data_IF_648492499093
#
_entry.id   IF_648492499093
#
_cell.length_a   1.000
_cell.length_b   1.000
_cell.length_c   1.000
_cell.angle_alpha   90.00
_cell.angle_beta   90.00
_cell.angle_gamma   90.00
#
_symmetry.space_group_name_H-M   'P 1'
#
loop_
_entity.id
_entity.type
_entity.pdbx_description
1 polymer ?
#
# COMPACT_ATOMS: atom_id res chain seq x y z
N UNK A 1 1.73 -72.71 -68.15
CA UNK A 1 0.61 -74.02 -68.51
C UNK A 1 -0.96 -73.14 -68.51
N UNK A 2 -1.06 -73.19 -69.67
CA UNK A 2 -3.13 -73.03 -69.84
C UNK A 2 -3.96 -71.82 -69.01
N UNK A 3 -4.00 -70.70 -69.57
CA UNK A 3 -5.37 -70.42 -70.40
C UNK A 3 -6.64 -70.42 -69.83
N UNK A 4 -7.41 -69.69 -69.59
CA UNK A 4 -7.65 -68.73 -71.05
C UNK A 4 -9.33 -67.56 -70.20
N UNK A 5 -9.75 -66.87 -70.75
CA UNK A 5 -10.47 -66.20 -71.27
C UNK A 5 -11.96 -66.61 -70.34
N UNK A 6 -13.01 -65.47 -70.44
CA UNK A 6 -13.73 -64.37 -71.37
C UNK A 6 -14.19 -64.03 -71.01
N UNK A 7 -14.46 -62.39 -71.12
CA UNK A 7 -15.68 -61.58 -71.64
C UNK A 7 -16.63 -61.67 -70.80
N UNK A 8 -17.60 -60.34 -70.78
CA UNK A 8 -19.16 -60.00 -70.47
C UNK A 8 -19.29 -58.19 -70.22
N UNK A 9 -19.86 -57.70 -71.26
CA UNK A 9 -20.11 -56.61 -71.30
C UNK A 9 -21.03 -55.90 -70.52
N UNK A 10 -21.01 -54.63 -70.46
CA UNK A 10 -22.21 -53.81 -70.60
C UNK A 10 -23.00 -53.24 -68.86
N UNK A 11 -22.87 -51.71 -68.23
CA UNK A 11 -24.41 -51.45 -67.82
C UNK A 11 -23.86 -50.17 -67.53
N UNK A 12 -23.89 -49.17 -67.87
CA UNK A 12 -23.30 -47.68 -67.69
C UNK A 12 -24.88 -47.26 -66.60
N UNK A 13 -24.19 -46.96 -65.04
CA UNK A 13 -25.37 -46.30 -64.15
C UNK A 13 -24.37 -45.03 -63.65
N UNK A 14 -24.55 -43.96 -64.25
CA UNK A 14 -23.51 -42.94 -63.85
C UNK A 14 -24.44 -42.05 -62.89
N UNK A 15 -24.23 -42.53 -61.47
CA UNK A 15 -24.73 -41.94 -60.39
C UNK A 15 -23.82 -40.33 -59.78
N UNK A 16 -24.57 -39.22 -60.10
CA UNK A 16 -24.18 -38.45 -59.44
C UNK A 16 -24.71 -38.20 -58.47
N UNK A 17 -23.49 -38.25 -57.54
CA UNK A 17 -23.00 -37.92 -56.02
C UNK A 17 -22.83 -36.47 -56.09
N UNK A 18 -23.84 -35.94 -55.32
CA UNK A 18 -23.66 -34.26 -54.87
C UNK A 18 -23.04 -34.35 -53.67
N UNK A 19 -22.03 -34.07 -53.64
CA UNK A 19 -21.15 -33.92 -52.19
C UNK A 19 -21.73 -32.47 -51.63
N UNK A 20 -22.66 -32.31 -50.99
CA UNK A 20 -22.68 -31.28 -50.47
C UNK A 20 -21.57 -31.19 -49.35
N UNK A 21 -20.83 -30.44 -49.83
CA UNK A 21 -19.53 -29.77 -48.69
C UNK A 21 -20.73 -28.55 -47.95
N UNK A 22 -21.05 -29.67 -46.55
CA UNK A 22 -21.41 -28.35 -45.02
C UNK A 22 -20.39 -27.76 -45.18
N UNK A 23 -20.13 -26.81 -45.27
CA UNK A 23 -19.14 -25.68 -44.51
C UNK A 23 -20.07 -25.74 -43.20
N UNK A 24 -19.76 -26.30 -42.22
CA UNK A 24 -19.55 -25.94 -40.80
C UNK A 24 -18.71 -25.03 -40.76
N UNK A 25 -19.02 -23.83 -40.94
CA UNK A 25 -18.34 -22.60 -40.16
C UNK A 25 -18.95 -22.78 -38.92
N UNK A 26 -17.51 -23.41 -37.75
CA UNK A 26 -18.07 -23.20 -36.63
C UNK A 26 -17.84 -21.40 -36.69
N UNK A 27 -18.97 -20.92 -36.23
CA UNK A 27 -18.68 -19.54 -35.82
C UNK A 27 -18.84 -19.27 -34.69
N UNK A 28 -16.99 -19.45 -34.92
CA UNK A 28 -16.74 -18.14 -33.49
C UNK A 28 -17.58 -16.85 -33.35
N UNK A 29 -18.71 -17.48 -32.19
CA UNK A 29 -19.24 -16.12 -31.71
C UNK A 29 -18.51 -15.35 -31.29
N UNK A 30 -18.25 -14.18 -32.04
CA UNK A 30 -17.42 -13.10 -31.35
C UNK A 30 -18.20 -11.96 -30.12
N UNK A 31 -18.30 -12.75 -28.87
CA UNK A 31 -19.90 -11.98 -28.53
C UNK A 31 -18.57 -11.15 -27.73
N UNK A 32 -19.37 -9.77 -27.62
CA UNK A 32 -18.60 -8.71 -27.15
C UNK A 32 -17.83 -8.95 -25.49
N UNK A 33 -17.11 -8.57 -24.92
CA UNK A 33 -16.66 -8.76 -24.16
C UNK A 33 -16.28 -7.75 -22.76
N UNK A 34 -17.13 -7.35 -22.05
CA UNK A 34 -17.33 -6.13 -20.72
C UNK A 34 -15.66 -5.91 -20.16
N UNK A 35 -15.50 -4.80 -19.51
CA UNK A 35 -14.31 -3.99 -19.42
C UNK A 35 -14.83 -3.03 -18.54
N UNK A 36 -14.30 -2.94 -17.09
CA UNK A 36 -14.24 -1.98 -16.52
C UNK A 36 -13.33 -1.22 -15.79
N UNK A 37 -12.94 -0.37 -14.81
CA UNK A 37 -11.66 -0.28 -14.27
C UNK A 37 -12.45 0.35 -12.59
N UNK A 38 -11.67 0.79 -12.28
CA UNK A 38 -11.43 0.74 -10.66
C UNK A 38 -10.40 1.42 -9.98
N UNK A 39 -10.93 2.82 -9.53
CA UNK A 39 -9.31 3.58 -9.11
C UNK A 39 -9.53 3.02 -7.65
N UNK A 40 -8.02 2.44 -7.43
CA UNK A 40 -7.64 2.05 -6.04
C UNK A 40 -6.28 2.75 -5.91
N UNK A 41 -5.57 3.64 -6.76
CA UNK A 41 -4.73 4.89 -6.53
C UNK A 41 -4.76 5.66 -5.44
N UNK A 42 -3.56 5.71 -4.54
CA UNK A 42 -3.49 6.42 -3.30
C UNK A 42 -3.00 7.70 -4.02
N UNK A 43 -2.07 7.86 -5.41
CA UNK A 43 -1.78 9.45 -6.25
C UNK A 43 -2.43 9.87 -6.99
N UNK A 44 -3.95 9.25 -7.08
CA UNK A 44 -4.24 9.93 -8.24
C UNK A 44 -6.22 9.84 -7.98
N UNK A 45 -6.35 10.82 -7.90
CA UNK A 45 -7.92 11.55 -7.12
C UNK A 45 -9.06 11.14 -7.67
N UNK A 46 -8.44 11.56 -9.21
CA UNK A 46 -8.99 11.03 -10.49
C UNK A 46 -8.47 10.61 -11.32
N UNK A 47 -8.55 9.50 -12.73
CA UNK A 47 -8.62 8.98 -13.54
C UNK A 47 -9.22 9.46 -14.51
N UNK A 48 -8.74 9.73 -16.21
CA UNK A 48 -9.05 9.35 -17.19
C UNK A 48 -8.78 8.09 -17.91
N UNK A 49 -9.81 7.36 -18.67
CA UNK A 49 -9.40 5.92 -19.26
C UNK A 49 -9.80 6.35 -20.97
N UNK A 50 -9.09 5.82 -21.45
CA UNK A 50 -8.65 5.72 -22.80
C UNK A 50 -8.35 4.53 -23.06
N UNK A 51 -9.72 3.73 -24.38
CA UNK A 51 -9.43 2.69 -24.99
C UNK A 51 -9.04 2.87 -26.10
N UNK A 52 -8.08 2.19 -26.96
CA UNK A 52 -7.81 2.61 -28.52
C UNK A 52 -7.57 3.85 -29.09
N UNK A 53 -7.07 4.52 -27.88
CA UNK A 53 -6.84 6.17 -28.18
C UNK A 53 -8.33 6.86 -27.95
N UNK A 54 -9.44 6.43 -28.01
CA UNK A 54 -10.46 6.77 -27.41
C UNK A 54 -10.65 7.31 -25.96
N UNK A 55 -11.30 8.50 -25.55
CA UNK A 55 -11.75 8.67 -24.15
C UNK A 55 -13.01 8.26 -23.92
N UNK A 56 -12.93 6.81 -22.68
CA UNK A 56 -14.12 6.29 -22.92
C UNK A 56 -14.68 6.87 -21.47
N UNK A 57 -14.21 7.27 -20.16
CA UNK A 57 -14.68 7.31 -19.21
C UNK A 57 -13.87 8.28 -18.53
N UNK A 58 -14.29 9.60 -18.31
CA UNK A 58 -14.03 10.50 -17.63
C UNK A 58 -13.70 10.87 -16.02
N UNK A 59 -12.62 11.14 -15.31
CA UNK A 59 -12.94 11.29 -13.49
C UNK A 59 -13.37 10.32 -13.22
N UNK A 60 -12.93 9.02 -12.84
CA UNK A 60 -12.56 8.14 -12.49
C UNK A 60 -12.12 8.27 -10.84
N UNK A 61 -13.12 8.50 -9.47
CA UNK A 61 -12.88 8.67 -8.28
C UNK A 61 -12.21 8.04 -7.66
N UNK A 62 -10.94 8.28 -6.72
CA UNK A 62 -10.08 6.95 -6.30
C UNK A 62 -11.53 6.37 -5.04
N UNK A 63 -11.53 4.86 -5.31
CA UNK A 63 -12.06 3.81 -4.30
C UNK A 63 -13.25 3.88 -5.06
N UNK A 64 -13.83 4.00 -6.11
CA UNK A 64 -14.69 3.83 -7.00
C UNK A 64 -14.39 3.12 -8.21
N UNK A 65 -15.71 2.01 -8.94
CA UNK A 65 -15.31 1.00 -10.46
C UNK A 65 -16.50 2.21 -11.10
N UNK A 66 -15.98 2.67 -12.39
CA UNK A 66 -16.97 2.99 -13.39
C UNK A 66 -17.46 2.01 -13.67
N UNK A 67 -18.58 2.00 -15.03
CA UNK A 67 -19.30 1.16 -15.43
C UNK A 67 -18.67 0.15 -16.69
N UNK A 68 -19.31 -1.37 -16.85
CA UNK A 68 -18.74 -1.75 -17.85
C UNK A 68 -18.96 -1.59 -19.02
N UNK A 69 -18.08 -1.27 -20.00
CA UNK A 69 -18.19 -0.73 -21.37
C UNK A 69 -18.12 -2.20 -22.17
N UNK A 70 -18.99 -2.42 -23.07
CA UNK A 70 -19.06 -3.33 -24.31
C UNK A 70 -18.28 -3.33 -25.65
N UNK A 71 -17.04 -4.14 -25.38
CA UNK A 71 -15.85 -3.66 -26.67
C UNK A 71 -15.84 -5.21 -27.69
N UNK A 72 -15.02 -5.17 -28.41
CA UNK A 72 -15.43 -6.70 -29.40
C UNK A 72 -14.36 -7.66 -28.57
N UNK A 73 -14.33 -8.84 -28.57
CA UNK A 73 -13.19 -9.50 -28.73
C UNK A 73 -11.96 -9.45 -28.96
N UNK A 74 -10.83 -9.09 -27.84
CA UNK A 74 -9.69 -9.31 -29.10
C UNK A 74 -8.26 -8.31 -27.96
N UNK A 75 -7.59 -7.62 -28.66
CA UNK A 75 -6.42 -7.04 -27.78
C UNK A 75 -7.20 -5.31 -27.83
N UNK A 76 -6.97 -4.94 -27.13
CA UNK A 76 -7.21 -2.81 -26.36
C UNK A 76 -6.38 -2.91 -25.92
N UNK A 77 -6.02 -1.73 -26.87
CA UNK A 77 -4.88 -0.46 -26.15
C UNK A 77 -5.70 0.05 -24.80
N UNK A 78 -5.09 0.20 -23.87
CA UNK A 78 -6.03 0.79 -22.34
C UNK A 78 -4.44 1.86 -21.61
N UNK A 79 -5.25 2.83 -21.50
CA UNK A 79 -4.47 4.50 -21.15
C UNK A 79 -5.05 4.80 -20.40
N UNK A 80 -4.06 5.01 -18.95
CA UNK A 80 -4.69 5.86 -17.99
C UNK A 80 -3.97 6.91 -17.51
N UNK A 81 -5.19 8.20 -17.61
CA UNK A 81 -4.76 9.41 -17.71
C UNK A 81 -4.84 10.34 -16.53
N UNK A 82 -3.81 11.28 -16.02
CA UNK A 82 -4.81 12.31 -14.67
C UNK A 82 -5.90 13.15 -15.29
N UNK A 83 -7.28 12.90 -14.95
CA UNK A 83 -8.58 14.27 -15.31
C UNK A 83 -7.77 15.30 -15.99
N UNK A 84 -8.51 15.01 -17.59
CA UNK A 84 -7.83 16.43 -18.44
C UNK A 84 -6.69 16.60 -18.58
N UNK A 85 -5.83 15.80 -18.36
CA UNK A 85 -4.45 15.45 -19.19
C UNK A 85 -4.27 14.47 -20.25
N UNK A 86 -3.94 14.73 -20.82
CA UNK A 86 -2.97 13.84 -22.55
C UNK A 86 -1.88 12.89 -21.92
N UNK A 87 -1.19 13.20 -20.41
CA UNK A 87 -0.04 12.56 -20.69
C UNK A 87 -0.62 10.76 -19.92
N UNK A 88 -0.04 9.82 -20.46
CA UNK A 88 0.05 8.61 -20.00
C UNK A 88 0.64 8.45 -18.53
N UNK A 89 0.16 7.95 -17.64
CA UNK A 89 0.07 7.35 -16.49
C UNK A 89 0.86 6.15 -16.88
N UNK A 90 -0.02 5.36 -17.05
CA UNK A 90 0.17 3.73 -17.31
C UNK A 90 -0.31 3.53 -18.98
N UNK A 91 -0.02 2.39 -19.44
CA UNK A 91 -0.66 2.27 -20.97
C UNK A 91 -0.45 0.62 -20.84
N UNK A 92 -1.21 -0.25 -21.49
CA UNK A 92 -1.34 -1.78 -21.70
C UNK A 92 -1.87 -2.44 -22.42
N UNK A 93 -1.56 -2.84 -23.60
CA UNK A 93 -2.39 -3.76 -24.26
C UNK A 93 -2.96 -4.69 -23.55
N UNK A 94 -4.55 -5.47 -23.73
CA UNK A 94 -5.23 -6.40 -22.74
C UNK A 94 -6.05 -7.22 -23.75
N UNK A 95 -5.94 -8.22 -23.70
CA UNK A 95 -7.20 -9.20 -24.57
C UNK A 95 -7.94 -9.68 -23.77
N UNK A 96 -9.25 -9.56 -24.41
CA UNK A 96 -10.38 -9.61 -23.80
C UNK A 96 -10.57 -10.94 -24.59
N UNK A 97 -11.24 -12.06 -24.14
CA UNK A 97 -11.99 -13.19 -24.57
C UNK A 97 -13.29 -13.03 -25.12
N UNK A 98 -13.74 -13.68 -25.94
CA UNK A 98 -15.32 -13.68 -26.43
C UNK A 98 -16.01 -13.94 -25.45
N UNK A 99 -17.58 -13.04 -25.38
CA UNK A 99 -18.12 -13.42 -23.98
C UNK A 99 -17.64 -12.85 -22.69
N UNK A 100 -15.96 -12.81 -22.32
CA UNK A 100 -15.73 -12.18 -20.75
C UNK A 100 -16.03 -10.94 -20.57
N UNK A 101 -16.15 -11.11 -18.75
CA UNK A 101 -16.14 -9.51 -18.25
C UNK A 101 -14.87 -9.30 -17.37
N UNK A 102 -14.43 -8.75 -17.52
CA UNK A 102 -13.06 -8.05 -16.89
C UNK A 102 -13.29 -6.65 -16.10
N UNK A 103 -12.08 -6.52 -15.01
CA UNK A 103 -12.21 -5.91 -14.44
C UNK A 103 -10.48 -5.01 -14.32
N UNK A 104 -10.37 -3.64 -14.58
CA UNK A 104 -8.82 -3.04 -14.42
C UNK A 104 -8.94 -2.43 -13.05
N UNK A 105 -8.13 -2.86 -12.22
CA UNK A 105 -7.52 -2.20 -10.74
C UNK A 105 -6.17 -1.44 -11.15
N UNK A 106 -6.73 0.06 -10.87
CA UNK A 106 -5.77 0.86 -11.23
C UNK A 106 -5.26 1.04 -10.15
N UNK A 107 -4.09 1.07 -9.58
CA UNK A 107 -3.28 1.06 -7.87
C UNK A 107 -2.00 1.73 -8.39
N UNK A 108 -1.45 2.04 -6.74
CA UNK A 108 0.12 2.83 -6.80
C UNK A 108 0.35 4.39 -6.53
N UNK A 109 1.23 5.06 -6.45
CA UNK A 109 1.81 5.96 -6.00
C UNK A 109 1.33 7.20 -6.80
N UNK A 110 1.66 8.43 -6.84
CA UNK A 110 2.27 9.47 -8.12
C UNK A 110 3.33 9.27 -8.66
N UNK A 111 3.30 9.09 -10.08
CA UNK A 111 4.43 8.89 -10.49
C UNK A 111 4.81 7.20 -10.68
N UNK A 112 4.08 6.28 -10.27
CA UNK A 112 4.41 4.92 -10.18
C UNK A 112 2.58 3.96 -10.12
N UNK A 113 2.02 4.77 -11.29
CA UNK A 113 0.74 3.83 -11.52
C UNK A 113 0.73 2.65 -12.01
N UNK A 114 0.04 1.48 -11.63
CA UNK A 114 0.01 0.65 -12.33
C UNK A 114 -1.43 -0.16 -12.17
N UNK A 115 -1.42 -1.18 -13.50
CA UNK A 115 -2.32 -1.69 -13.06
C UNK A 115 -3.00 -3.39 -12.86
N UNK A 116 -3.58 -3.86 -12.58
CA UNK A 116 -4.02 -5.14 -12.53
C UNK A 116 -5.25 -6.02 -13.00
N UNK A 117 -5.40 -6.72 -14.11
CA UNK A 117 -6.55 -7.34 -14.50
C UNK A 117 -7.32 -8.57 -13.85
N UNK A 118 -8.73 -8.36 -13.31
CA UNK A 118 -9.47 -9.41 -12.88
C UNK A 118 -10.41 -9.77 -14.08
N UNK A 119 -10.36 -11.23 -13.68
CA UNK A 119 -11.55 -11.59 -14.65
C UNK A 119 -12.85 -11.95 -13.89
N UNK A 120 -13.91 -11.30 -13.95
CA UNK A 120 -15.19 -11.44 -13.19
C UNK A 120 -16.13 -12.39 -13.50
N UNK A 121 -15.68 -13.54 -14.19
CA UNK A 121 -16.11 -14.81 -14.82
C UNK A 121 -16.26 -15.93 -14.13
N UNK A 122 -15.52 -15.70 -12.17
CA UNK A 122 -16.13 -16.43 -10.95
C UNK A 122 -17.67 -16.83 -11.02
N UNK A 123 -17.43 -18.18 -11.17
CA UNK A 123 -18.99 -19.11 -10.87
C UNK A 123 -19.75 -18.42 -9.46
N UNK A 124 -21.03 -18.32 -9.10
CA UNK A 124 -21.22 -18.10 -7.81
C UNK A 124 -20.95 -19.52 -6.76
N UNK A 125 -20.77 -19.19 -5.81
CA UNK A 125 -20.59 -20.13 -4.62
C UNK A 125 -21.98 -20.94 -4.25
N UNK A 126 -21.92 -21.86 -3.83
CA UNK A 126 -23.61 -23.03 -2.82
C UNK A 126 -24.27 -21.91 -2.50
N UNK A 127 -25.68 -22.23 -2.43
CA UNK A 127 -26.25 -21.16 -1.49
C UNK A 127 -26.38 -20.84 -0.10
N UNK A 128 -26.31 -20.15 0.55
CA UNK A 128 -26.07 -19.92 2.03
C UNK A 128 -24.37 -19.15 2.13
N UNK A 129 -23.77 -19.65 1.03
CA UNK A 129 -21.88 -19.09 0.79
C UNK A 129 -22.08 -17.84 -0.04
N UNK A 130 -20.72 -16.99 0.34
CA UNK A 130 -20.01 -15.93 -0.41
C UNK A 130 -18.83 -16.33 -0.66
N UNK A 131 -17.90 -15.85 -1.84
CA UNK A 131 -16.64 -16.10 -2.01
C UNK A 131 -15.54 -14.69 -1.91
N UNK A 132 -15.28 -15.09 -1.57
CA UNK A 132 -13.77 -14.07 -0.51
C UNK A 132 -12.65 -14.18 -1.29
N UNK A 133 -11.63 -12.78 -1.82
CA UNK A 133 -10.18 -13.19 -1.67
C UNK A 133 -9.69 -11.60 -1.70
N UNK A 134 -8.80 -11.81 -2.14
CA UNK A 134 -7.49 -10.47 -1.63
C UNK A 134 -7.10 -10.41 -2.47
N UNK A 135 -6.60 -8.99 -3.10
CA UNK A 135 -5.48 -8.38 -4.04
C UNK A 135 -4.75 -7.42 -2.77
N UNK A 136 -3.34 -7.74 -2.68
CA UNK A 136 -2.34 -6.72 -2.00
C UNK A 136 -2.20 -5.82 -3.33
N UNK A 137 -2.28 -4.66 -3.36
CA UNK A 137 -2.02 -3.75 -3.95
C UNK A 137 -1.24 -2.84 -3.39
N UNK A 138 -0.58 -2.79 -2.10
CA UNK A 138 0.07 -1.98 -1.19
C UNK A 138 1.34 -2.86 -1.21
N UNK A 139 2.29 -3.04 -1.61
CA UNK A 139 3.83 -3.33 -1.62
C UNK A 139 5.00 -3.29 -0.55
N UNK A 140 4.60 -1.51 -0.11
CA UNK A 140 5.22 -1.04 1.16
C UNK A 140 4.48 -2.05 2.75
N UNK A 141 3.52 -2.44 2.23
CA UNK A 141 3.04 -3.34 3.89
C UNK A 141 3.35 -4.48 3.65
N UNK A 142 4.30 -4.99 2.89
CA UNK A 142 4.80 -6.62 2.84
C UNK A 142 4.02 -6.99 2.60
N UNK A 143 3.67 -8.62 3.02
CA UNK A 143 3.03 -9.73 2.82
C UNK A 143 1.87 -9.51 3.85
N UNK A 144 0.85 -10.14 3.77
CA UNK A 144 -0.27 -9.95 4.51
C UNK A 144 -1.41 -10.96 5.01
N UNK A 145 -1.57 -11.31 6.27
CA UNK A 145 -2.51 -12.00 6.55
C UNK A 145 -3.93 -11.47 6.55
N UNK A 146 -5.25 -11.99 6.27
CA UNK A 146 -5.93 -11.72 6.01
C UNK A 146 -7.58 -12.55 6.75
N UNK A 147 -7.49 -11.88 7.69
CA UNK A 147 -8.98 -12.79 8.70
C UNK A 147 -10.95 -12.62 8.40
N UNK A 148 -11.11 -13.17 8.71
CA UNK A 148 -12.61 -12.87 8.39
C UNK A 148 -13.54 -13.60 9.61
N UNK A 149 -13.57 -13.03 10.35
CA UNK A 149 -14.31 -13.13 11.88
C UNK A 149 -15.55 -12.73 12.38
N UNK A 150 -15.70 -13.39 13.32
CA UNK A 150 -17.02 -12.93 14.08
C UNK A 150 -16.43 -11.81 14.90
N UNK A 151 -17.19 -10.63 15.15
CA UNK A 151 -17.15 -9.18 15.56
C UNK A 151 -16.59 -9.66 17.01
N UNK A 152 -16.56 -10.53 17.61
CA UNK A 152 -15.80 -10.48 18.90
C UNK A 152 -14.67 -11.64 19.03
N UNK A 153 -14.42 -12.44 18.20
CA UNK A 153 -13.47 -13.55 17.58
C UNK A 153 -12.28 -12.75 18.02
N UNK A 154 -11.58 -13.35 19.04
CA UNK A 154 -9.97 -13.09 18.84
C UNK A 154 -9.02 -13.73 17.69
N UNK A 155 -8.18 -13.45 17.16
CA UNK A 155 -7.33 -13.92 16.52
C UNK A 155 -6.50 -15.31 16.73
N UNK A 156 -6.22 -15.19 17.94
CA UNK A 156 -5.38 -16.33 18.78
C UNK A 156 -5.63 -17.65 17.93
N UNK A 157 -6.89 -17.74 18.11
CA UNK A 157 -7.06 -19.61 17.51
C UNK A 157 -7.69 -19.02 16.04
N UNK A 158 -7.56 -18.20 15.00
CA UNK A 158 -8.09 -18.00 13.70
C UNK A 158 -7.45 -18.11 13.00
N UNK A 159 -7.03 -19.10 11.83
CA UNK A 159 -6.50 -19.21 10.53
C UNK A 159 -6.73 -18.07 9.75
N UNK A 160 -5.83 -17.32 9.13
CA UNK A 160 -6.10 -16.55 8.18
C UNK A 160 -6.93 -16.96 6.80
N UNK A 161 -8.64 -16.82 6.18
CA UNK A 161 -8.58 -16.72 5.36
C UNK A 161 -7.82 -16.74 3.29
N UNK A 162 -6.91 -15.75 3.65
CA UNK A 162 -5.90 -15.19 2.45
C UNK A 162 -4.59 -15.28 3.76
N UNK A 163 -3.43 -16.03 3.29
CA UNK A 163 -2.29 -16.55 4.31
C UNK A 163 -1.12 -15.62 3.50
N UNK A 164 -0.17 -14.65 3.41
CA UNK A 164 1.19 -14.68 3.23
C UNK A 164 0.91 -13.74 1.55
N UNK A 165 -0.27 -12.91 1.51
CA UNK A 165 -0.64 -12.31 0.43
C UNK A 165 0.40 -11.15 0.09
N UNK A 166 1.22 -11.18 -1.24
CA UNK A 166 2.33 -10.43 -1.03
C UNK A 166 2.04 -9.57 -2.15
N UNK A 167 2.25 -8.47 -1.96
CA UNK A 167 2.52 -6.92 -2.72
C UNK A 167 2.59 -7.46 -4.07
N UNK A 168 1.47 -6.52 -5.05
CA UNK A 168 0.93 -6.58 -6.30
C UNK A 168 0.57 -8.53 -6.92
N UNK A 169 0.16 -9.02 -5.75
CA UNK A 169 -0.46 -10.53 -5.78
C UNK A 169 -2.02 -10.47 -5.18
N UNK A 170 -2.75 -12.05 -5.91
CA UNK A 170 -4.24 -12.31 -5.02
C UNK A 170 -4.03 -13.74 -4.72
N UNK A 171 -4.92 -13.21 -4.01
CA UNK A 171 -5.02 -15.03 -3.27
C UNK A 171 -5.75 -15.74 -3.98
N UNK A 172 -6.11 -16.98 -4.03
CA UNK A 172 -6.97 -17.81 -4.20
C UNK A 172 -8.28 -17.39 -3.19
N UNK A 173 -9.96 -17.64 -4.13
CA UNK A 173 -10.82 -17.52 -3.46
C UNK A 173 -11.19 -18.61 -2.47
N UNK A 174 -11.84 -18.17 -0.96
CA UNK A 174 -12.15 -18.59 0.22
C UNK A 174 -13.48 -18.74 0.27
N UNK A 175 -14.41 -19.79 0.43
CA UNK A 175 -15.67 -19.58 0.64
C UNK A 175 -16.17 -19.79 1.79
N UNK A 176 -17.12 -18.48 2.75
CA UNK A 176 -17.44 -18.08 3.39
C UNK A 176 -18.64 -18.34 3.90
N UNK A 177 -19.51 -18.37 5.15
CA UNK A 177 -21.15 -18.77 4.91
C UNK A 177 -21.71 -17.44 4.91
N UNK A 178 -22.84 -17.06 4.59
CA UNK A 178 -23.00 -15.41 4.42
C UNK A 178 -23.18 -15.08 5.71
N UNK A 179 -23.23 -13.57 6.09
CA UNK A 179 -23.27 -12.98 7.48
C UNK A 179 -22.64 -12.00 7.87
N UNK A 180 -22.85 -11.29 8.89
CA UNK A 180 -21.73 -9.68 8.87
C UNK A 180 -20.38 -10.32 9.29
N UNK A 181 -19.51 -9.81 9.31
CA UNK A 181 -17.94 -10.13 9.77
C UNK A 181 -17.23 -9.30 10.41
N UNK A 182 -16.12 -9.27 10.79
CA UNK A 182 -15.06 -8.11 10.98
C UNK A 182 -13.58 -8.93 10.13
N UNK A 183 -13.39 -8.21 9.49
CA UNK A 183 -12.29 -8.34 8.85
C UNK A 183 -11.00 -7.34 9.16
N UNK A 184 -9.98 -8.50 9.85
CA UNK A 184 -8.40 -7.62 10.33
C UNK A 184 -7.51 -8.32 9.19
N UNK A 185 -6.32 -7.51 8.84
CA UNK A 185 -5.63 -8.15 8.32
C UNK A 185 -3.86 -7.54 9.09
N UNK A 186 -3.01 -8.50 9.23
CA UNK A 186 -1.82 -8.06 9.76
C UNK A 186 -0.78 -8.19 8.82
N UNK A 187 0.53 -8.66 9.62
CA UNK A 187 1.43 -8.24 8.95
C UNK A 187 1.63 -10.05 8.53
N UNK A 188 1.95 -10.71 7.49
CA UNK A 188 2.36 -12.15 7.58
C UNK A 188 3.11 -12.58 8.53
N UNK A 189 2.27 -13.78 9.16
CA UNK A 189 2.85 -14.50 10.27
C UNK A 189 2.77 -14.19 11.60
N UNK A 190 2.24 -12.57 11.95
CA UNK A 190 2.19 -11.84 13.24
C UNK A 190 1.12 -11.32 13.43
N UNK A 191 0.11 -11.89 14.25
CA UNK A 191 -1.36 -11.45 14.51
C UNK A 191 -1.62 -10.15 15.20
N UNK A 192 0.10 -10.16 16.03
CA UNK A 192 -0.62 -8.60 16.48
C UNK A 192 0.29 -7.25 15.98
N UNK A 193 0.31 -7.54 14.81
CA UNK A 193 0.57 -5.96 14.13
C UNK A 193 -0.42 -6.19 12.64
N UNK A 194 -0.99 -5.71 13.84
CA UNK A 194 -2.59 -5.03 12.67
C UNK A 194 -2.23 -4.22 12.00
N UNK A 195 -2.61 -4.27 10.44
CA UNK A 195 -2.52 -3.45 9.50
C UNK A 195 -3.98 -3.20 9.03
N UNK A 196 -4.97 -3.15 9.54
CA UNK A 196 -6.41 -2.66 8.94
C UNK A 196 -7.30 -3.64 9.93
N UNK A 197 -8.25 -2.98 10.12
CA UNK A 197 -9.62 -3.38 10.95
C UNK A 197 -11.09 -2.86 10.53
N UNK A 198 -11.68 -3.84 9.93
CA UNK A 198 -13.20 -3.10 9.19
C UNK A 198 -14.23 -4.32 10.18
N UNK A 199 -14.76 -3.60 11.06
CA UNK A 199 -16.07 -4.36 11.28
C UNK A 199 -17.24 -3.96 10.56
N UNK A 200 -18.36 -4.89 10.52
CA UNK A 200 -19.94 -4.85 10.02
C UNK A 200 -19.84 -5.47 8.69
N UNK A 201 -18.95 -6.16 8.16
CA UNK A 201 -18.91 -6.10 6.65
C UNK A 201 -19.93 -7.24 6.43
N UNK A 202 -20.78 -6.69 5.79
CA UNK A 202 -22.01 -8.14 5.42
C UNK A 202 -21.26 -8.97 4.15
N UNK A 203 -21.25 -10.47 4.08
CA UNK A 203 -21.07 -11.38 2.87
C UNK A 203 -22.45 -11.74 2.84
N UNK A 204 -23.30 -11.25 1.56
CA UNK A 204 -24.53 -11.57 1.34
C UNK A 204 -24.65 -12.93 0.72
N UNK A 205 -25.62 -13.64 0.04
CA UNK A 205 -25.86 -15.07 -0.07
C UNK A 205 -25.44 -14.97 -1.99
N UNK A 206 -24.49 -15.85 -1.65
CA UNK A 206 -23.67 -16.40 -3.35
C UNK A 206 -23.11 -15.06 -3.89
N UNK A 207 -22.64 -14.07 -3.23
CA UNK A 207 -22.02 -12.56 -3.40
C UNK A 207 -20.74 -13.17 -3.87
N UNK A 208 -19.77 -12.89 -5.24
CA UNK A 208 -18.15 -12.50 -5.07
C UNK A 208 -17.49 -11.46 -4.63
N UNK A 209 -17.04 -11.59 -3.82
CA UNK A 209 -16.31 -10.43 -3.01
C UNK A 209 -14.49 -10.19 -3.29
N UNK A 210 -13.99 -9.37 -3.77
CA UNK A 210 -12.45 -9.11 -4.11
C UNK A 210 -11.83 -7.63 -2.67
N UNK A 211 -11.17 -8.29 -1.72
CA UNK A 211 -10.93 -7.13 -0.97
C UNK A 211 -9.25 -6.29 -2.03
N UNK A 212 -9.64 -5.13 -2.21
CA UNK A 212 -8.18 -4.68 -2.52
C UNK A 212 -7.43 -3.73 -1.55
N UNK A 213 -6.44 -4.53 -0.88
CA UNK A 213 -5.86 -3.43 -0.12
C UNK A 213 -4.67 -2.79 -0.60
N UNK A 214 -5.32 -1.28 -0.17
CA UNK A 214 -4.57 -0.16 -0.99
C UNK A 214 -3.36 0.56 0.09
N UNK A 215 -2.36 1.21 -0.07
CA UNK A 215 -1.48 1.91 1.08
C UNK A 215 -2.19 2.91 1.25
N UNK A 216 -1.73 2.90 3.03
CA UNK A 216 -1.55 4.10 3.76
C UNK A 216 -0.65 5.02 3.69
N UNK A 217 -0.41 6.05 4.00
CA UNK A 217 0.42 7.08 3.50
C UNK A 217 1.58 7.06 4.64
N UNK A 218 1.45 6.29 5.21
CA UNK A 218 2.46 6.12 6.51
C UNK A 218 3.38 4.78 5.61
N UNK A 219 2.45 3.87 4.27
CA UNK A 219 3.62 2.87 4.06
C UNK A 219 3.43 1.53 4.70
N UNK A 220 2.81 1.59 5.52
CA UNK A 220 3.03 0.18 6.87
C UNK A 220 1.59 -0.36 6.89
N UNK A 221 0.09 1.01 7.24
CA UNK A 221 -1.03 0.50 7.64
C UNK A 221 -1.77 0.85 5.89
N UNK A 222 -2.38 -0.51 5.74
CA UNK A 222 -3.74 -0.27 4.72
C UNK A 222 -4.73 0.40 4.52
N UNK A 223 -5.44 1.04 3.70
CA UNK A 223 -6.96 0.94 3.32
C UNK A 223 -7.81 -0.60 2.50
N UNK A 224 -8.80 -0.39 2.55
CA UNK A 224 -9.40 -1.75 1.88
C UNK A 224 -10.58 -0.66 1.17
N UNK A 225 -10.56 -1.67 -0.35
CA UNK A 225 -11.94 -1.03 -1.22
C UNK A 225 -11.76 -2.65 -1.57
N UNK A 226 -13.36 -3.29 -1.09
CA UNK A 226 -14.41 -4.20 -1.13
C UNK A 226 -15.14 -3.83 -2.63
N UNK A 227 -14.84 -4.67 -3.69
CA UNK A 227 -15.12 -4.89 -4.70
C UNK A 227 -16.31 -6.42 -5.07
N UNK A 228 -17.51 -6.16 -5.29
CA UNK A 228 -18.39 -7.06 -5.85
C UNK A 228 -17.69 -7.46 -7.10
N UNK A 229 -17.86 -8.34 -7.48
CA UNK A 229 -18.20 -8.94 -9.30
C UNK A 229 -19.63 -8.34 -9.61
N UNK A 230 -19.01 -8.02 -10.70
CA UNK A 230 -20.27 -6.99 -11.76
C UNK A 230 -21.35 -6.28 -10.51
N UNK A 231 -20.73 -5.50 -9.48
CA UNK A 231 -21.37 -5.15 -8.51
C UNK A 231 -20.37 -3.82 -8.13
N UNK A 232 -21.13 -3.04 -6.86
CA UNK A 232 -20.00 -1.77 -6.54
C UNK A 232 -18.91 -2.39 -5.82
N UNK A 233 -17.86 -0.79 -6.30
CA UNK A 233 -17.11 -1.15 -5.47
C UNK A 233 -17.51 0.56 -4.24
N UNK A 234 -17.05 -0.19 -2.79
CA UNK A 234 -16.77 0.50 -1.58
C UNK A 234 -15.65 0.42 -0.84
N UNK A 235 -15.00 1.87 -0.71
CA UNK A 235 -13.90 2.43 -0.25
C UNK A 235 -13.81 2.16 1.50
N UNK A 236 -12.94 1.97 2.45
CA UNK A 236 -12.84 1.72 3.86
C UNK A 236 -11.58 2.56 3.86
N UNK A 237 -11.28 3.69 4.49
CA UNK A 237 -9.76 4.25 5.26
C UNK A 237 -9.89 3.67 6.28
N UNK A 238 -8.39 3.20 6.49
CA UNK A 238 -8.25 2.97 7.80
C UNK A 238 -8.51 3.85 8.90
N UNK A 239 -8.94 3.32 9.98
CA UNK A 239 -9.47 3.90 11.19
C UNK A 239 -8.53 4.29 12.62
N UNK A 240 -7.16 3.98 11.62
CA UNK A 240 -6.18 4.31 12.81
C UNK A 240 -4.99 4.74 12.23
N UNK A 241 -3.79 5.69 12.73
CA UNK A 241 -2.86 6.14 12.40
C UNK A 241 -1.43 5.62 13.42
N UNK A 242 -0.63 5.18 12.83
CA UNK A 242 0.58 4.94 13.92
C UNK A 242 1.58 6.32 14.03
N UNK A 243 1.62 6.74 15.58
CA UNK A 243 2.39 7.56 16.32
C UNK A 243 3.38 6.86 17.38
N UNK A 244 4.10 7.97 17.22
CA UNK A 244 5.49 7.45 18.23
C UNK A 244 6.11 8.47 19.13
N UNK A 245 6.64 8.72 20.18
CA UNK A 245 7.11 9.47 20.62
C UNK A 245 8.81 9.82 20.60
N UNK A 246 9.31 10.77 20.55
CA UNK A 246 10.49 11.08 20.02
C UNK A 246 10.95 12.01 21.48
N UNK A 247 11.39 11.81 22.77
CA UNK A 247 12.00 13.10 23.43
C UNK A 247 13.30 13.33 23.61
N UNK A 248 12.76 14.51 23.42
CA UNK A 248 14.05 15.14 22.88
C UNK A 248 14.06 16.36 23.67
N UNK A 249 13.85 16.36 24.72
CA UNK A 249 14.23 17.27 25.87
C UNK A 249 15.49 17.43 26.54
N UNK A 250 16.32 18.68 26.82
CA UNK A 250 17.79 18.71 27.63
C UNK A 250 17.45 18.27 29.02
N UNK A 251 19.06 17.81 29.57
CA UNK A 251 18.82 17.92 30.99
C UNK A 251 18.18 16.46 31.52
N UNK A 252 17.92 15.33 30.56
CA UNK A 252 17.61 13.97 30.92
C UNK A 252 16.70 13.72 31.48
N UNK A 253 15.53 15.03 31.62
CA UNK A 253 14.31 15.06 31.55
C UNK A 253 13.15 14.06 31.41
N UNK A 254 12.13 13.85 32.45
CA UNK A 254 11.70 13.19 32.04
C UNK A 254 10.09 13.47 31.57
N UNK A 255 9.46 12.45 29.95
CA UNK A 255 8.59 13.03 29.52
C UNK A 255 7.57 11.98 29.02
N UNK A 256 6.11 12.26 29.91
CA UNK A 256 4.92 11.63 29.61
C UNK A 256 4.39 12.20 28.66
N UNK A 257 3.76 11.24 27.54
CA UNK A 257 2.39 11.81 26.40
C UNK A 257 1.50 10.57 26.44
N UNK A 258 0.56 11.44 25.65
CA UNK A 258 -0.52 10.25 25.20
C UNK A 258 -1.54 11.21 23.97
N UNK A 259 -2.00 10.38 23.33
CA UNK A 259 -2.75 11.17 22.26
C UNK A 259 -4.16 10.59 21.92
N UNK A 260 -4.90 11.44 22.26
CA UNK A 260 -6.60 10.62 22.19
C UNK A 260 -6.63 10.02 23.18
N UNK A 261 -6.16 9.67 24.55
CA UNK A 261 -6.46 8.84 24.87
C UNK A 261 -4.85 7.54 25.51
N UNK A 262 -4.25 7.84 24.43
CA UNK A 262 -3.62 5.91 23.82
C UNK A 262 -2.14 6.57 24.60
N UNK A 263 -1.58 6.10 25.67
CA UNK A 263 -0.60 6.50 26.28
C UNK A 263 1.13 6.24 25.11
N UNK A 264 1.78 6.96 24.80
CA UNK A 264 3.27 6.73 24.38
C UNK A 264 4.21 6.52 24.75
N UNK A 265 3.95 7.23 26.28
CA UNK A 265 5.51 7.09 26.98
C UNK A 265 4.63 7.16 28.56
N UNK A 266 4.65 6.56 29.82
CA UNK A 266 4.31 7.08 30.89
C UNK A 266 4.97 7.94 31.94
N UNK A 267 6.44 8.08 31.58
CA UNK A 267 7.81 8.64 31.65
C UNK A 267 9.28 8.48 31.36
N UNK A 268 9.40 8.79 30.28
CA UNK A 268 10.06 7.76 29.29
C UNK A 268 11.24 8.95 29.48
N UNK A 269 12.42 8.84 30.07
CA UNK A 269 13.68 9.60 30.20
C UNK A 269 14.45 10.21 28.67
N UNK A 270 14.39 11.42 28.38
CA UNK A 270 15.49 11.73 27.40
C UNK A 270 16.69 11.86 27.39
N UNK A 271 17.39 11.34 26.24
CA UNK A 271 16.97 11.27 24.97
C UNK A 271 16.04 9.86 24.97
N UNK A 272 14.89 9.88 23.82
CA UNK A 272 13.97 8.51 23.78
C UNK A 272 13.44 8.31 22.33
N UNK A 273 13.98 7.79 21.82
CA UNK A 273 12.58 6.94 20.82
C UNK A 273 11.73 6.04 20.88
N UNK A 274 10.61 6.22 21.21
CA UNK A 274 9.85 5.32 21.38
C UNK A 274 9.52 4.43 20.33
N UNK A 275 8.84 3.21 20.31
CA UNK A 275 8.45 2.37 19.22
C UNK A 275 6.76 3.10 18.43
N UNK A 276 6.45 2.82 17.44
CA UNK A 276 4.92 2.77 16.99
C UNK A 276 3.73 2.53 17.75
N UNK A 277 2.87 3.45 18.40
CA UNK A 277 1.50 2.74 19.02
C UNK A 277 0.45 3.24 17.76
N UNK A 278 -0.19 2.25 17.47
CA UNK A 278 -1.64 2.29 17.00
C UNK A 278 -2.82 3.75 17.64
N UNK A 279 -3.20 4.56 17.09
CA UNK A 279 -3.58 5.54 17.85
C UNK A 279 -5.18 5.55 16.96
N UNK A 280 -6.36 6.16 17.43
CA UNK A 280 -7.26 6.68 16.34
C UNK A 280 -6.50 7.78 15.64
N UNK A 281 -7.28 7.47 13.96
CA UNK A 281 -7.01 8.15 13.02
C UNK A 281 -8.21 9.85 13.89
N UNK A 282 -7.64 11.15 13.64
CA UNK A 282 -8.44 12.47 13.54
C UNK A 282 -8.16 12.78 14.55
N UNK A 283 -8.84 13.92 14.84
CA UNK A 283 -8.06 15.13 16.00
C UNK A 283 -8.21 14.37 16.95
N UNK A 284 -6.91 14.37 17.58
CA UNK A 284 -6.33 13.36 18.55
C UNK A 284 -6.10 14.71 19.99
N UNK A 285 -6.49 14.86 20.97
CA UNK A 285 -6.01 15.58 21.98
C UNK A 285 -4.82 15.18 22.63
N UNK A 286 -3.74 16.11 22.83
CA UNK A 286 -2.89 15.86 23.48
C UNK A 286 -2.71 16.29 24.39
N UNK A 287 -1.77 15.10 25.43
CA UNK A 287 -1.57 15.41 26.89
C UNK A 287 0.12 14.90 27.05
N UNK A 288 0.62 15.88 27.45
CA UNK A 288 2.14 16.34 27.46
C UNK A 288 2.66 16.66 29.28
N UNK A 289 3.67 15.59 29.77
CA UNK A 289 3.94 16.24 30.80
C UNK A 289 5.84 16.19 30.73
N UNK A 290 6.23 16.83 31.21
CA UNK A 290 7.61 17.32 31.54
C UNK A 290 8.21 17.11 32.75
N UNK A 291 9.01 16.65 33.70
CA UNK A 291 9.35 16.11 34.83
C UNK A 291 8.27 16.30 35.86
N UNK A 292 7.27 15.89 35.04
CA UNK A 292 5.62 15.81 36.06
C UNK A 292 4.74 17.17 35.83
N UNK A 293 5.29 18.13 34.83
CA UNK A 293 4.38 19.12 34.78
C UNK A 293 3.79 19.30 33.53
N UNK A 294 2.92 19.56 33.41
CA UNK A 294 2.48 19.90 32.21
C UNK A 294 2.71 21.01 31.06
N UNK A 295 2.66 20.44 30.14
CA UNK A 295 2.80 21.17 29.10
C UNK A 295 1.92 21.19 28.26
N UNK A 296 1.45 22.61 27.93
CA UNK A 296 1.13 23.28 27.32
C UNK A 296 1.08 22.63 25.92
N UNK A 297 -0.41 22.14 25.28
CA UNK A 297 -0.55 21.24 24.07
C UNK A 297 -2.11 21.39 23.39
N UNK A 298 -2.22 21.26 22.37
CA UNK A 298 -3.35 21.29 21.44
C UNK A 298 -3.87 20.07 21.36
N UNK A 299 -4.19 19.54 20.18
CA UNK A 299 -4.35 18.81 19.53
C UNK A 299 -4.02 18.26 18.13
N UNK A 300 -3.37 16.89 17.93
CA UNK A 300 -2.69 16.91 16.54
C UNK A 300 -3.88 16.43 15.54
N UNK A 301 -3.46 16.01 14.33
CA UNK A 301 -4.89 15.21 13.26
C UNK A 301 -3.55 14.24 12.54
N UNK A 302 -4.44 13.22 12.73
CA UNK A 302 -3.45 11.79 12.59
C UNK A 302 -4.40 11.20 11.26
N UNK A 303 -4.03 11.56 9.97
CA UNK A 303 -4.64 10.60 8.90
C UNK A 303 -5.24 9.32 8.98
N UNK A 304 -6.23 8.35 8.61
CA UNK A 304 -5.65 6.94 8.72
C UNK A 304 -4.77 6.33 7.95
N UNK A 305 -4.09 5.90 7.99
CA UNK A 305 -2.69 4.76 7.34
C UNK A 305 -1.44 5.85 7.35
N UNK A 306 -1.44 6.92 8.34
CA UNK A 306 -0.51 7.91 8.48
C UNK A 306 0.41 7.17 9.06
N UNK A 307 1.81 7.84 9.36
CA UNK A 307 2.88 7.39 10.28
C UNK A 307 3.15 8.60 10.80
N UNK A 308 3.27 9.31 11.77
CA UNK A 308 3.86 9.99 12.90
C UNK A 308 4.86 10.22 14.05
N UNK A 309 5.50 11.01 13.70
CA UNK A 309 6.24 10.97 15.04
C UNK A 309 5.62 12.46 16.16
N UNK A 310 5.92 12.02 17.17
CA UNK A 310 5.22 13.57 18.50
C UNK A 310 7.26 13.59 18.73
N UNK A 311 7.24 14.79 18.47
CA UNK A 311 8.68 14.97 19.21
C UNK A 311 8.07 15.82 20.17
N UNK A 312 8.76 15.95 21.37
CA UNK A 312 8.85 16.85 22.72
C UNK A 312 10.53 17.33 22.95
N UNK A 313 10.66 18.79 23.08
CA UNK A 313 12.24 19.18 22.93
C UNK A 313 12.00 20.23 23.81
N UNK A 314 13.30 21.16 23.07
CA UNK A 314 13.58 22.42 24.26
C UNK A 314 14.45 21.82 25.48
N UNK A 315 13.86 22.69 26.67
CA UNK A 315 14.28 22.62 27.82
C UNK A 315 13.65 22.10 28.63
N UNK A 316 13.88 21.71 29.59
CA UNK A 316 12.91 21.39 30.57
C UNK A 316 12.00 22.52 31.52
N UNK A 317 12.49 23.39 31.67
CA UNK A 317 11.98 24.69 31.94
C UNK A 317 11.26 25.28 30.68
N UNK A 318 11.21 24.98 29.45
CA UNK A 318 10.46 25.48 28.54
C UNK A 318 10.32 24.59 27.21
N UNK A 319 9.50 23.33 27.38
CA UNK A 319 9.30 22.15 26.92
C UNK A 319 8.02 22.78 25.41
N UNK A 320 8.37 22.40 24.61
CA UNK A 320 7.63 22.18 23.74
C UNK A 320 7.46 20.94 22.52
N UNK A 321 6.58 21.13 21.76
CA UNK A 321 6.50 20.06 20.85
C UNK A 321 5.80 20.28 18.89
N UNK A 322 6.63 18.83 18.67
CA UNK A 322 6.48 19.29 17.10
C UNK A 322 5.94 17.53 16.57
N UNK A 323 4.90 18.08 15.44
CA UNK A 323 4.90 16.86 15.00
C UNK A 323 5.16 16.32 13.38
N UNK A 324 6.09 15.24 13.43
CA UNK A 324 6.83 15.19 12.07
C UNK A 324 5.75 13.66 11.29
N UNK A 325 5.65 14.25 10.14
CA UNK A 325 4.94 13.17 9.05
C UNK A 325 6.25 12.07 9.01
N UNK A 326 6.20 10.66 9.09
CA UNK A 326 7.29 9.74 8.78
C UNK A 326 6.64 8.83 7.23
N UNK A 327 7.44 8.82 6.48
CA UNK A 327 7.61 7.99 5.00
C UNK A 327 7.90 7.21 5.35
N UNK A 328 7.11 5.94 5.93
CA UNK A 328 7.90 4.36 5.74
C UNK A 328 7.53 3.64 4.42
N UNK A 329 7.22 4.61 2.98
CA UNK A 329 7.11 3.69 2.00
C UNK A 329 8.52 3.31 1.63
N UNK A 330 8.72 1.88 0.99
CA UNK A 330 9.61 1.10 0.54
C UNK A 330 10.28 1.76 -0.36
N UNK A 331 11.80 2.29 -0.49
CA UNK A 331 12.15 2.53 -2.01
C UNK A 331 12.54 1.32 -2.92
N UNK A 332 13.29 1.72 -4.07
CA UNK A 332 13.11 0.50 -4.84
C UNK A 332 14.27 -0.17 -4.92
N UNK A 333 14.14 -1.18 -5.10
CA UNK A 333 14.92 -2.32 -4.93
C UNK A 333 16.39 -1.84 -5.30
N UNK A 334 17.78 -2.51 -4.49
CA UNK A 334 18.80 -1.85 -4.49
C UNK A 334 19.17 -0.28 -3.79
N UNK A 335 18.03 0.15 -3.98
CA UNK A 335 18.14 1.38 -2.91
C UNK A 335 17.91 1.38 -1.94
N UNK A 336 18.23 2.24 -1.00
CA UNK A 336 18.02 2.67 0.57
C UNK A 336 17.55 4.31 1.03
N UNK A 337 16.63 4.60 1.62
CA UNK A 337 16.54 5.74 1.74
C UNK A 337 16.89 6.29 3.36
N UNK A 338 16.89 7.80 3.60
CA UNK A 338 17.50 8.31 4.90
C UNK A 338 17.11 10.05 4.82
N UNK A 339 16.84 9.89 6.26
CA UNK A 339 16.50 11.14 6.43
C UNK A 339 17.21 11.62 8.17
N UNK A 340 17.38 13.39 8.18
CA UNK A 340 17.58 13.55 9.43
C UNK A 340 16.54 14.25 9.87
N UNK A 341 16.56 13.75 11.68
CA UNK A 341 15.37 14.79 12.09
C UNK A 341 16.49 15.53 13.32
N UNK A 342 16.48 16.92 13.47
CA UNK A 342 17.21 17.61 14.08
C UNK A 342 16.01 18.05 15.41
N UNK A 343 16.04 17.42 16.96
CA UNK A 343 15.57 17.96 17.63
C UNK A 343 16.83 18.50 18.88
N UNK A 344 17.97 19.19 18.38
CA UNK A 344 19.02 19.43 19.36
C UNK A 344 18.68 21.00 19.54
N UNK A 345 17.94 21.17 20.61
CA UNK A 345 18.06 22.02 21.25
C UNK A 345 19.35 23.08 21.65
N UNK A 346 18.90 24.78 21.17
CA UNK A 346 20.43 25.63 21.74
C UNK A 346 21.83 25.29 21.02
N UNK A 347 21.40 24.57 19.85
CA UNK A 347 22.35 24.37 18.41
C UNK A 347 22.46 25.81 17.54
N UNK A 348 23.23 26.24 17.44
CA UNK A 348 23.49 27.60 16.48
C UNK A 348 23.67 26.76 14.73
N UNK A 349 23.07 27.48 13.78
CA UNK A 349 22.72 26.19 12.83
C UNK A 349 22.19 25.21 12.52
N UNK A 350 22.12 25.11 10.89
CA UNK A 350 21.61 23.94 10.54
C UNK A 350 22.75 22.57 11.16
N UNK A 351 21.88 21.18 10.90
CA UNK A 351 23.07 20.04 11.26
C UNK A 351 22.66 19.56 9.26
N UNK A 352 23.96 19.28 8.76
CA UNK A 352 24.25 18.28 7.67
C UNK A 352 24.29 16.76 8.02
N UNK A 353 23.54 15.60 7.32
CA UNK A 353 23.78 14.81 7.12
C UNK A 353 24.55 14.42 5.98
N UNK A 354 25.71 13.42 6.27
CA UNK A 354 26.37 13.11 5.41
C UNK A 354 26.54 11.39 5.44
N UNK A 355 26.55 10.64 3.76
CA UNK A 355 27.18 9.48 3.26
C UNK A 355 28.41 9.38 2.99
N UNK A 356 29.15 8.81 3.32
CA UNK A 356 30.85 8.63 2.24
C UNK A 356 31.09 9.98 2.15
N UNK A 357 31.13 10.87 2.63
CA UNK A 357 31.98 12.29 2.69
C UNK A 357 30.81 12.91 1.38
N UNK A 358 29.86 12.41 1.16
CA UNK A 358 28.60 13.37 0.43
C UNK A 358 27.47 13.49 1.42
N UNK A 359 27.16 15.02 0.89
CA UNK A 359 26.11 15.45 1.64
C UNK A 359 24.47 14.98 1.63
N UNK A 360 23.87 14.29 2.08
CA UNK A 360 22.29 14.19 2.06
C UNK A 360 21.04 15.02 2.10
N UNK A 361 21.71 15.67 3.23
CA UNK A 361 20.61 16.58 3.18
C UNK A 361 21.62 17.89 4.38
N UNK A 362 21.10 19.35 3.90
CA UNK A 362 21.96 20.35 4.45
C UNK A 362 21.15 21.43 5.13
N UNK A 363 21.60 21.78 5.92
CA UNK A 363 21.24 23.18 7.14
C UNK A 363 20.03 22.43 7.90
N UNK A 364 19.62 21.29 8.06
CA UNK A 364 18.42 20.63 8.94
C UNK A 364 18.05 21.77 10.25
N UNK A 365 17.27 22.70 9.86
CA UNK A 365 17.15 23.46 11.09
C UNK A 365 16.37 23.13 12.31
N UNK A 366 16.59 23.12 13.44
CA UNK A 366 15.65 22.73 14.38
C UNK A 366 14.39 23.86 15.26
N UNK A 367 13.35 22.85 15.03
CA UNK A 367 13.34 21.64 15.26
C UNK A 367 12.38 21.12 14.10
N UNK A 368 13.35 20.42 12.79
CA UNK A 368 12.39 19.70 11.72
C UNK A 368 13.10 18.25 11.70
N UNK A 369 12.53 18.04 10.38
CA UNK A 369 13.11 17.08 9.67
C UNK A 369 13.77 17.09 8.45
N UNK A 370 14.47 16.77 8.06
CA UNK A 370 14.58 16.93 6.13
C UNK A 370 13.71 15.62 5.24
N UNK A 371 13.89 16.42 4.12
CA UNK A 371 12.63 14.93 2.83
C UNK A 371 13.73 13.70 3.29
N UNK A 372 13.50 12.57 2.93
CA UNK A 372 13.99 11.72 2.87
C UNK A 372 15.52 11.53 1.13
N UNK A 373 16.22 11.16 1.38
CA UNK A 373 17.29 10.95 0.02
C UNK A 373 17.48 9.80 -0.14
N UNK A 374 17.50 9.34 -1.15
CA UNK A 374 17.54 7.91 -1.37
C UNK A 374 19.15 7.60 -1.99
N UNK A 375 19.58 6.48 -1.75
CA UNK A 375 20.64 6.02 -1.73
C UNK A 375 20.91 4.89 -2.24
N UNK A 376 21.92 3.85 -2.61
CA UNK A 376 22.33 2.75 -3.11
C UNK A 376 22.51 2.45 -1.67
N UNK A 377 22.11 0.67 -1.51
CA UNK A 377 22.06 0.13 -0.82
C UNK A 377 23.65 -0.35 -0.47
N UNK A 378 23.98 -0.46 0.59
CA UNK A 378 25.42 -0.73 0.76
C UNK A 378 25.64 -1.67 1.91
N UNK A 379 26.66 -2.17 1.83
CA UNK A 379 27.60 -3.09 2.99
C UNK A 379 28.01 -2.61 3.99
N UNK A 380 28.87 -1.62 3.62
CA UNK A 380 29.81 -0.84 4.41
C UNK A 380 29.23 0.73 4.09
N UNK A 381 28.79 1.69 4.72
CA UNK A 381 28.99 3.25 4.98
C UNK A 381 29.24 4.02 6.16
N UNK A 382 29.33 5.10 6.14
CA UNK A 382 30.20 6.09 7.05
C UNK A 382 28.74 7.08 7.24
N UNK A 383 28.10 6.85 8.05
CA UNK A 383 26.91 7.68 8.19
C UNK A 383 27.99 8.89 9.51
N UNK A 384 27.90 10.32 8.76
CA UNK A 384 27.74 11.71 9.87
C UNK A 384 26.87 12.55 9.99
N UNK A 385 26.55 13.45 10.85
CA UNK A 385 25.90 14.85 11.30
C UNK A 385 27.13 15.60 12.09
N UNK A 386 27.11 16.61 10.98
CA UNK A 386 28.13 17.78 10.75
C UNK A 386 27.01 19.21 11.61
N UNK A 387 27.52 20.01 12.05
CA UNK A 387 27.08 21.19 12.54
C UNK A 387 28.07 21.84 12.24
N UNK A 388 27.99 23.64 11.71
CA UNK A 388 29.07 24.62 11.42
C UNK A 388 29.22 24.96 12.65
N UNK A 389 28.81 24.92 13.50
CA UNK A 389 28.70 25.24 15.37
C UNK A 389 30.05 24.55 15.96
N UNK A 390 30.13 23.03 14.81
CA UNK A 390 31.20 22.15 15.97
C UNK A 390 31.93 22.21 14.66
N UNK A 391 33.49 21.57 15.47
CA UNK A 391 34.73 21.58 14.86
C UNK A 391 35.02 19.99 14.23
N UNK A 392 34.11 18.76 14.91
CA UNK A 392 33.35 17.54 14.91
C UNK A 392 32.39 16.62 14.86
N UNK A 393 32.39 15.97 13.89
CA UNK A 393 30.65 14.82 13.98
C UNK A 393 30.37 15.18 15.38
N UNK A 394 28.90 15.54 15.50
CA UNK A 394 27.99 15.20 16.26
C UNK A 394 27.53 14.07 16.35
N UNK A 395 27.48 13.27 15.52
CA UNK A 395 27.10 11.71 15.46
C UNK A 395 28.08 10.95 14.04
N UNK A 396 28.64 10.32 14.51
CA UNK A 396 29.27 9.15 13.19
C UNK A 396 29.18 7.68 13.55
N UNK A 397 28.73 7.11 12.76
CA UNK A 397 28.50 5.36 12.62
C UNK A 397 29.32 4.97 11.21
N UNK A 398 30.06 3.95 11.53
CA UNK A 398 31.01 3.81 10.17
C UNK A 398 30.49 2.17 10.34
N UNK A 399 30.65 1.52 9.47
CA UNK A 399 30.44 0.24 8.96
C UNK A 399 28.83 -0.18 8.79
N UNK A 400 27.65 0.63 8.79
CA UNK A 400 26.94 0.36 8.36
C UNK A 400 26.53 -0.02 7.18
N UNK A 401 25.45 -0.68 7.43
CA UNK A 401 24.63 -1.78 6.62
C UNK A 401 23.08 -0.76 5.55
N UNK A 402 23.45 -0.76 5.00
CA UNK A 402 22.51 -0.24 4.39
C UNK A 402 21.36 -1.01 3.69
N UNK A 403 20.42 -1.67 4.43
CA UNK A 403 19.79 -2.64 3.19
C UNK A 403 19.09 -2.48 2.30
N UNK A 404 19.17 -3.06 1.20
CA UNK A 404 17.98 -2.67 -0.30
C UNK A 404 17.36 -2.74 0.56
N UNK A 405 16.23 -1.85 0.30
CA UNK A 405 14.78 -1.25 0.57
C UNK A 405 14.01 -0.58 1.54
N UNK A 406 15.86 -0.60 2.26
CA UNK A 406 15.75 -0.14 3.75
C UNK A 406 15.51 1.05 3.86
N UNK A 407 14.77 1.94 5.04
CA UNK A 407 14.04 2.89 5.44
C UNK A 407 14.81 3.25 6.76
N UNK A 408 15.56 4.54 7.23
CA UNK A 408 16.50 4.76 8.21
C UNK A 408 16.32 6.28 8.64
N UNK A 409 16.24 6.29 9.97
CA UNK A 409 16.12 7.98 9.97
C UNK A 409 17.18 7.85 10.96
N UNK A 410 18.33 9.09 11.25
CA UNK A 410 19.41 9.47 12.36
C UNK A 410 18.28 10.46 12.67
N UNK A 411 18.54 10.60 14.28
CA UNK A 411 17.98 11.43 14.75
C UNK A 411 18.70 11.99 16.09
N UNK A 412 18.98 13.40 16.06
CA UNK A 412 19.58 14.45 16.36
C UNK A 412 19.00 15.12 17.61
N UNK A 413 19.68 14.40 18.98
CA UNK A 413 18.24 14.86 20.50
C UNK A 413 19.09 15.46 21.66
N UNK A 414 18.24 16.19 22.09
CA UNK A 414 18.84 16.86 23.50
C UNK A 414 19.51 17.98 23.18
N UNK A 415 20.16 18.44 23.90
CA UNK A 415 20.63 19.86 23.88
C UNK A 415 22.29 20.27 23.40
N UNK A 416 22.41 21.45 23.32
CA UNK A 416 23.88 22.01 22.44
C UNK A 416 24.98 21.21 23.31
N UNK A 417 24.62 21.47 24.62
CA UNK A 417 26.03 20.92 25.16
C UNK A 417 26.33 19.27 25.31
N UNK A 418 25.41 18.39 25.03
CA UNK A 418 25.43 17.22 24.87
C UNK A 418 24.56 16.45 23.71
N UNK A 419 24.71 16.85 22.57
CA UNK A 419 23.92 16.30 21.67
C UNK A 419 24.00 14.44 21.47
N UNK A 420 22.80 14.05 21.15
CA UNK A 420 22.62 12.53 21.17
C UNK A 420 22.69 11.92 19.56
N UNK A 421 22.89 11.30 18.84
CA UNK A 421 22.76 10.75 17.48
C UNK A 421 22.34 9.53 17.95
N UNK A 422 20.98 9.01 17.41
CA UNK A 422 20.71 7.67 16.82
C UNK A 422 20.05 7.18 16.00
N UNK A 423 21.06 6.24 15.38
CA UNK A 423 20.51 5.60 13.67
C UNK A 423 19.61 4.43 14.14
N UNK A 424 18.18 4.93 13.49
CA UNK A 424 17.47 3.91 13.62
C UNK A 424 17.17 3.50 12.08
N UNK A 425 16.90 1.85 12.40
CA UNK A 425 15.93 1.54 10.97
C UNK A 425 14.76 1.25 11.26
N UNK A 426 14.08 1.93 10.45
CA UNK A 426 11.93 2.15 10.19
C UNK A 426 11.59 0.91 9.55
N UNK A 427 12.26 0.20 8.10
CA UNK A 427 11.98 -0.65 7.49
C UNK A 427 13.14 -1.55 6.67
#
# INVERSE_FOLDING_TARGET
MKMSWMRGLAGWAVLLLVSLAGCGGSGDSDDPATLRFVNASTGYSLLDVYIDDTLQLSGLTAGSAGDYMTLSAGTHATTLTRNASTTALASQDRTLASGGSYTVVAYGWEGALKTYQLSDDESAPATGKAKFRVLNTAPDAGSLDVYVTLATDSLDDVSPVASAVAGASISAYSSITQGTYRIRVTAAGDKTDLRFDLAGVGLTDQQITTLILTPGTGGVLVHGVLLDQKGAATRYTNDKARLRLMASVADNATVAASAGGTALATGARSPLIGSYTLVPAGLLPLDLQVNGTAVAAGSLTAAGGADLTLMVHGSAAAPTYTVLADDNRLPASGSTKLRLVNGVSGLSGGLTLVEDYAALATDIGYPSASSYSTVSSSSSSLLQVTSPSASTALFSASEVVLQSRGVYTVFMMGGAGAPVGVLRRER
#
